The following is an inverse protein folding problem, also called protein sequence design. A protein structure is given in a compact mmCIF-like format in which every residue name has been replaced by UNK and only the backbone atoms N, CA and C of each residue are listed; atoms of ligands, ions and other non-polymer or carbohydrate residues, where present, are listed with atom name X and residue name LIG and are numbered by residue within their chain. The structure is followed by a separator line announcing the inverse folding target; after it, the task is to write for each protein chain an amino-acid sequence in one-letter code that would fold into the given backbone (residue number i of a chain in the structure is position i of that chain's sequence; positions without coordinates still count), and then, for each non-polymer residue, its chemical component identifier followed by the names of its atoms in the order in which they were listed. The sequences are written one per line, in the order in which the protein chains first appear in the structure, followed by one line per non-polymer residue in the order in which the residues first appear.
data_IF_833070967734
#
_entry.id   IF_833070967734
#
_cell.length_a   1.000
_cell.length_b   1.000
_cell.length_c   1.000
_cell.angle_alpha   90.00
_cell.angle_beta   90.00
_cell.angle_gamma   90.00
#
_symmetry.space_group_name_H-M   'P 1'
#
loop_
_entity.id
_entity.type
_entity.pdbx_description
1 polymer ?
#
# COMPACT_ATOMS: atom_id res chain seq x y z
N UNK A 1 -25.00 17.79 -27.06
CA UNK A 1 -24.49 17.77 -28.74
C UNK A 1 -23.40 17.99 -28.64
N UNK A 2 -22.84 16.84 -29.06
CA UNK A 2 -21.12 16.49 -29.19
C UNK A 2 -20.91 17.31 -30.78
N UNK A 3 -20.08 18.05 -31.32
CA UNK A 3 -19.48 18.45 -32.23
C UNK A 3 -19.23 17.06 -33.39
N UNK A 4 -20.23 17.17 -34.66
CA UNK A 4 -19.73 16.16 -35.59
C UNK A 4 -18.67 16.54 -36.60
N UNK A 5 -17.38 16.30 -36.01
CA UNK A 5 -16.29 16.72 -37.28
C UNK A 5 -15.34 15.87 -36.63
N UNK A 6 -14.84 14.46 -36.75
CA UNK A 6 -13.81 13.49 -36.59
C UNK A 6 -14.70 11.80 -36.74
N UNK A 7 -14.53 11.46 -37.84
CA UNK A 7 -14.96 10.28 -38.17
C UNK A 7 -13.44 9.38 -37.94
N UNK A 8 -13.31 9.29 -36.39
CA UNK A 8 -12.06 8.55 -36.53
C UNK A 8 -12.57 7.01 -36.31
N UNK A 9 -11.79 6.26 -37.41
CA UNK A 9 -13.03 4.84 -37.78
C UNK A 9 -11.85 4.15 -36.56
N UNK A 10 -12.28 4.80 -35.30
CA UNK A 10 -11.63 3.16 -33.95
C UNK A 10 -13.67 3.61 -33.64
N UNK A 11 -13.60 2.39 -33.09
CA UNK A 11 -14.64 1.41 -32.88
C UNK A 11 -15.14 2.56 -31.61
N UNK A 12 -16.61 2.90 -31.28
CA UNK A 12 -16.99 3.86 -30.00
C UNK A 12 -16.29 2.50 -29.19
N UNK A 13 -16.03 3.22 -27.95
CA UNK A 13 -16.06 2.80 -26.35
C UNK A 13 -17.54 1.92 -26.28
N UNK A 14 -17.35 1.03 -25.52
CA UNK A 14 -18.51 0.43 -25.43
C UNK A 14 -19.31 1.08 -24.26
N UNK A 15 -20.67 1.08 -24.24
CA UNK A 15 -21.44 1.71 -23.44
C UNK A 15 -21.19 1.08 -22.12
N UNK A 16 -20.97 1.91 -20.99
CA UNK A 16 -20.62 1.22 -19.57
C UNK A 16 -22.17 0.23 -18.84
N UNK A 17 -22.91 0.43 -19.52
CA UNK A 17 -24.00 -0.39 -18.99
C UNK A 17 -23.62 -2.26 -19.57
N UNK A 18 -22.98 -1.98 -20.53
CA UNK A 18 -22.40 -3.94 -21.51
C UNK A 18 -21.77 -3.81 -20.36
N UNK A 19 -20.42 -3.52 -20.20
CA UNK A 19 -19.26 -4.02 -19.67
C UNK A 19 -18.93 -3.55 -17.88
N UNK A 20 -19.99 -2.68 -17.08
CA UNK A 20 -20.09 -2.99 -15.69
C UNK A 20 -20.63 -3.68 -15.41
N UNK A 21 -21.52 -5.04 -15.72
CA UNK A 21 -21.72 -6.14 -15.04
C UNK A 21 -20.45 -6.95 -15.02
N UNK A 22 -19.73 -6.94 -16.14
CA UNK A 22 -18.93 -8.04 -16.28
C UNK A 22 -18.02 -7.65 -15.30
N UNK A 23 -16.95 -6.45 -15.43
CA UNK A 23 -16.12 -5.66 -14.40
C UNK A 23 -16.67 -6.06 -13.17
N UNK A 24 -17.81 -5.73 -12.80
CA UNK A 24 -18.35 -6.01 -11.01
C UNK A 24 -18.03 -7.58 -10.33
N UNK A 25 -19.14 -8.10 -11.12
CA UNK A 25 -18.78 -9.48 -11.03
C UNK A 25 -17.12 -10.30 -11.46
N UNK A 26 -16.02 -9.84 -11.59
CA UNK A 26 -14.59 -9.72 -11.78
C UNK A 26 -14.24 -9.09 -9.83
N UNK A 27 -14.71 -8.33 -9.69
CA UNK A 27 -14.08 -7.10 -8.45
C UNK A 27 -14.90 -8.31 -7.10
N UNK A 28 -16.36 -8.72 -7.32
CA UNK A 28 -16.45 -9.48 -6.40
C UNK A 28 -16.12 -10.85 -6.38
N UNK A 29 -15.77 -11.28 -7.46
CA UNK A 29 -14.62 -12.54 -7.42
C UNK A 29 -13.85 -12.38 -6.53
N UNK A 30 -12.77 -11.10 -6.89
CA UNK A 30 -11.55 -10.58 -6.43
C UNK A 30 -11.81 -10.52 -4.60
N UNK A 31 -13.15 -10.11 -4.57
CA UNK A 31 -12.89 -9.80 -3.30
C UNK A 31 -12.97 -10.61 -2.43
N UNK A 32 -13.96 -12.05 -2.81
CA UNK A 32 -14.38 -13.37 -2.29
C UNK A 32 -13.09 -13.74 -2.11
N UNK A 33 -12.44 -14.24 -3.44
CA UNK A 33 -11.22 -14.53 -3.53
C UNK A 33 -9.66 -13.90 -1.66
N UNK A 34 -9.49 -12.90 -1.99
CA UNK A 34 -8.64 -11.97 -1.07
C UNK A 34 -9.03 -12.60 0.90
N UNK A 35 -10.50 -12.12 0.71
CA UNK A 35 -11.01 -12.93 2.13
C UNK A 35 -10.90 -13.97 2.36
N UNK A 36 -11.09 -15.25 1.19
CA UNK A 36 -11.15 -16.45 2.08
C UNK A 36 -12.01 -17.03 2.97
N UNK A 37 -12.74 -16.87 3.51
CA UNK A 37 -13.76 -17.05 4.55
C UNK A 37 -14.47 -18.40 4.44
N UNK A 38 -14.19 -19.04 5.41
CA UNK A 38 -14.48 -20.50 5.29
C UNK A 38 -15.80 -20.97 6.33
N UNK A 39 -16.17 -21.92 5.81
CA UNK A 39 -17.31 -22.58 6.49
C UNK A 39 -17.35 -22.83 7.75
N UNK A 40 -18.34 -22.37 8.90
CA UNK A 40 -18.60 -22.41 10.28
C UNK A 40 -16.96 -21.80 11.42
N UNK A 41 -16.46 -20.30 10.38
CA UNK A 41 -15.30 -19.61 10.69
C UNK A 41 -15.80 -18.61 12.20
N UNK A 42 -15.81 -18.13 13.17
CA UNK A 42 -16.04 -17.05 13.51
C UNK A 42 -15.30 -15.65 13.00
N UNK A 43 -16.01 -14.73 12.27
CA UNK A 43 -15.56 -13.84 11.61
C UNK A 43 -15.59 -12.55 12.70
N UNK A 44 -14.35 -11.90 12.86
CA UNK A 44 -14.62 -10.70 13.93
C UNK A 44 -14.49 -9.71 13.00
N UNK A 45 -15.59 -8.31 12.80
CA UNK A 45 -14.85 -7.17 11.80
C UNK A 45 -14.84 -6.27 13.23
N UNK A 46 -13.75 -5.72 13.05
CA UNK A 46 -13.33 -4.18 13.90
C UNK A 46 -12.89 -3.13 13.06
N UNK A 47 -14.30 -2.30 13.02
CA UNK A 47 -15.04 -1.49 12.73
C UNK A 47 -15.12 0.12 13.17
N UNK A 48 -15.33 0.93 12.30
CA UNK A 48 -15.06 2.23 12.59
C UNK A 48 -16.31 3.04 12.09
N UNK A 49 -17.17 3.98 12.30
CA UNK A 49 -18.24 4.77 12.17
C UNK A 49 -18.15 5.68 11.00
N UNK A 50 -16.72 5.93 10.60
CA UNK A 50 -16.68 6.56 9.11
C UNK A 50 -16.42 5.67 7.95
N UNK A 51 -16.70 4.22 8.17
CA UNK A 51 -16.52 3.59 7.29
C UNK A 51 -17.84 2.90 6.69
N UNK A 52 -17.71 3.12 5.45
CA UNK A 52 -19.32 2.96 4.71
C UNK A 52 -20.05 1.68 4.99
N UNK A 53 -21.27 1.50 5.70
CA UNK A 53 -22.17 0.17 6.32
C UNK A 53 -22.39 -0.74 5.51
N UNK A 54 -21.99 -0.18 3.77
CA UNK A 54 -22.23 -1.37 2.53
C UNK A 54 -21.27 -1.96 2.88
N UNK A 55 -19.98 -1.93 3.18
CA UNK A 55 -18.73 -2.95 3.23
C UNK A 55 -18.82 -3.67 4.12
N UNK A 56 -19.40 -2.90 5.90
CA UNK A 56 -20.10 -4.10 6.60
C UNK A 56 -20.89 -5.31 5.87
N UNK A 57 -22.06 -4.39 6.05
CA UNK A 57 -22.85 -5.69 5.25
C UNK A 57 -22.83 -6.64 3.72
N UNK A 58 -21.68 -5.97 3.21
CA UNK A 58 -20.84 -6.99 2.35
C UNK A 58 -19.79 -8.30 2.73
N UNK A 59 -19.29 -7.90 3.49
CA UNK A 59 -18.30 -8.94 4.19
C UNK A 59 -19.49 -9.65 5.13
N UNK A 60 -20.80 -9.12 5.81
CA UNK A 60 -21.21 -10.01 6.77
C UNK A 60 -22.12 -11.30 5.67
N UNK A 61 -22.52 -10.55 4.43
CA UNK A 61 -23.16 -11.53 3.42
C UNK A 61 -22.45 -12.07 2.38
N UNK A 62 -20.70 -12.30 2.99
CA UNK A 62 -19.86 -13.13 1.89
C UNK A 62 -19.50 -14.47 3.24
N UNK A 63 -19.45 -13.85 4.49
CA UNK A 63 -19.25 -14.32 5.52
C UNK A 63 -20.64 -15.61 6.23
N UNK A 64 -21.71 -15.05 5.59
CA UNK A 64 -23.07 -15.71 5.53
C UNK A 64 -23.32 -16.65 4.53
N UNK A 65 -23.09 -16.00 3.20
CA UNK A 65 -22.24 -17.19 2.28
C UNK A 65 -22.37 -18.30 2.49
N UNK A 66 -21.07 -18.18 3.06
CA UNK A 66 -20.01 -19.19 3.84
C UNK A 66 -20.04 -20.41 4.68
N UNK A 67 -21.44 -19.93 5.32
CA UNK A 67 -22.12 -20.65 6.30
C UNK A 67 -21.33 -20.15 7.87
N UNK A 68 -20.39 -18.62 7.66
CA UNK A 68 -19.82 -18.70 8.56
C UNK A 68 -20.66 -17.81 9.97
N UNK A 69 -20.00 -17.14 10.96
CA UNK A 69 -21.01 -16.54 11.90
C UNK A 69 -19.98 -14.84 11.92
N UNK A 70 -20.51 -13.95 12.39
CA UNK A 70 -20.22 -12.43 12.49
C UNK A 70 -20.27 -11.90 13.40
N UNK A 71 -19.17 -11.32 14.30
CA UNK A 71 -19.84 -10.15 15.01
C UNK A 71 -18.76 -8.81 14.80
N UNK A 72 -19.29 -8.06 14.78
CA UNK A 72 -18.69 -6.95 14.63
C UNK A 72 -18.77 -5.61 15.71
N UNK A 73 -17.64 -4.90 15.88
CA UNK A 73 -17.17 -3.89 16.59
C UNK A 73 -16.91 -2.86 15.93
N UNK A 74 -17.47 -1.80 16.81
CA UNK A 74 -17.57 -0.32 16.00
C UNK A 74 -16.57 0.72 17.00
N UNK A 75 -15.38 1.19 16.84
CA UNK A 75 -15.15 2.54 17.64
C UNK A 75 -15.65 4.14 16.88
N UNK A 76 -15.62 5.12 17.27
CA UNK A 76 -15.76 6.45 16.76
C UNK A 76 -14.44 6.22 15.46
N UNK A 77 -13.44 6.00 15.70
CA UNK A 77 -12.86 6.28 14.32
C UNK A 77 -11.85 5.47 14.25
N UNK A 78 -11.18 5.38 13.26
CA UNK A 78 -9.62 4.22 13.00
C UNK A 78 -8.24 4.17 13.57
N UNK A 79 -8.51 5.66 14.27
CA UNK A 79 -7.08 5.63 14.94
C UNK A 79 -6.81 5.14 16.67
N UNK A 80 -7.02 3.61 16.32
CA UNK A 80 -7.28 2.44 17.91
C UNK A 80 -5.84 2.42 17.79
N UNK A 81 -5.03 2.84 18.93
CA UNK A 81 -3.74 2.70 18.76
C UNK A 81 -3.40 1.51 19.89
N UNK A 82 -4.44 1.10 20.41
CA UNK A 82 -3.79 -0.40 21.09
C UNK A 82 -5.31 -0.95 21.17
N UNK A 83 -5.59 -2.50 20.79
CA UNK A 83 -6.62 -3.00 21.69
C UNK A 83 -7.58 -2.90 22.43
N UNK A 84 -8.66 -2.45 22.61
CA UNK A 84 -9.27 -2.18 24.15
C UNK A 84 -9.48 -3.47 24.75
N UNK A 85 -9.27 -3.23 26.23
CA UNK A 85 -9.58 -4.74 26.94
C UNK A 85 -10.69 -5.21 26.54
N UNK A 86 -12.04 -4.39 26.77
CA UNK A 86 -13.61 -5.67 26.54
C UNK A 86 -12.97 -5.98 25.29
N UNK A 87 -12.57 -5.65 24.27
CA UNK A 87 -12.46 -6.37 22.29
C UNK A 87 -11.36 -7.43 22.52
N UNK A 88 -10.33 -7.73 23.43
CA UNK A 88 -9.67 -8.80 23.30
C UNK A 88 -10.22 -10.17 23.37
N UNK A 89 -11.21 -10.09 24.40
CA UNK A 89 -11.90 -11.31 24.27
C UNK A 89 -12.56 -12.01 23.27
N UNK A 90 -13.46 -10.84 22.36
CA UNK A 90 -13.80 -11.35 21.51
C UNK A 90 -12.89 -11.63 20.02
N UNK A 91 -11.71 -10.88 19.93
CA UNK A 91 -10.85 -11.33 19.28
C UNK A 91 -10.20 -12.45 19.41
N UNK A 92 -9.90 -13.08 20.88
CA UNK A 92 -9.16 -14.35 20.71
C UNK A 92 -10.51 -15.82 20.77
N UNK A 93 -11.52 -15.56 20.16
CA UNK A 93 -12.63 -16.19 20.13
C UNK A 93 -13.14 -15.84 18.26
N UNK A 94 -11.95 -14.92 17.78
CA UNK A 94 -12.20 -15.04 16.22
C UNK A 94 -11.37 -16.30 15.30
N UNK A 95 -12.04 -16.74 14.13
CA UNK A 95 -10.92 -17.40 13.16
C UNK A 95 -10.40 -16.65 12.85
N UNK A 96 -11.25 -15.93 12.03
CA UNK A 96 -11.16 -14.53 10.91
C UNK A 96 -11.26 -13.08 11.49
N UNK A 97 -10.14 -12.06 11.23
CA UNK A 97 -10.82 -10.76 11.44
C UNK A 97 -10.85 -10.00 10.18
N UNK A 98 -11.18 -9.73 9.78
CA UNK A 98 -11.21 -8.29 9.06
C UNK A 98 -11.60 -6.84 9.99
N UNK A 99 -9.85 -6.14 9.60
CA UNK A 99 -9.95 -4.69 10.16
C UNK A 99 -9.76 -2.94 9.94
N UNK A 100 -10.59 -1.97 10.57
CA UNK A 100 -10.14 -0.91 9.97
C UNK A 100 -9.09 -0.16 10.94
N UNK A 101 -8.77 -0.69 11.88
CA UNK A 101 -7.75 -0.30 12.91
C UNK A 101 -6.50 -0.65 12.69
N UNK A 102 -5.92 0.87 13.13
CA UNK A 102 -4.60 1.12 13.00
C UNK A 102 -3.59 0.48 14.04
N UNK A 103 -3.84 -0.09 15.25
CA UNK A 103 -3.74 -1.47 16.03
C UNK A 103 -2.96 -2.50 15.04
N UNK A 104 -4.01 -2.95 14.59
CA UNK A 104 -3.98 -4.38 13.78
C UNK A 104 -2.79 -4.74 13.41
N UNK A 105 -1.86 -3.45 13.00
CA UNK A 105 -0.38 -4.13 12.18
C UNK A 105 0.33 -4.39 13.08
N UNK A 106 0.62 -3.78 14.23
CA UNK A 106 1.78 -3.70 15.17
C UNK A 106 1.60 -4.01 16.58
N UNK A 107 -0.08 -3.78 17.21
CA UNK A 107 -0.68 -4.50 18.79
C UNK A 107 0.38 -6.13 18.87
N UNK A 108 1.30 -5.86 19.74
CA UNK A 108 1.86 -7.66 20.49
C UNK A 108 0.52 -8.68 20.24
N UNK A 109 -1.07 -8.05 20.98
CA UNK A 109 -1.96 -9.25 20.97
C UNK A 109 -2.38 -9.46 19.95
N UNK A 110 -2.13 -8.75 18.54
CA UNK A 110 -2.63 -9.13 17.27
C UNK A 110 -1.71 -9.97 17.03
N UNK A 111 -0.55 -9.58 17.11
CA UNK A 111 0.93 -10.32 16.21
C UNK A 111 0.58 -11.96 17.31
N UNK A 112 0.20 -11.96 18.64
CA UNK A 112 0.36 -12.87 19.24
C UNK A 112 -0.95 -13.87 18.18
N UNK A 113 -1.98 -13.44 18.39
CA UNK A 113 -3.27 -13.83 18.01
C UNK A 113 -2.61 -14.36 16.35
N UNK A 114 -2.20 -13.67 15.27
CA UNK A 114 -1.78 -14.42 14.17
C UNK A 114 -0.99 -15.39 14.26
N UNK A 115 0.32 -15.85 14.96
CA UNK A 115 0.87 -16.22 15.42
C UNK A 115 0.55 -17.34 16.06
N UNK A 116 -0.74 -17.93 16.22
CA UNK A 116 -1.74 -18.92 16.89
C UNK A 116 -2.60 -19.40 15.67
N UNK A 117 -2.25 -19.00 14.12
CA UNK A 117 -3.21 -19.44 13.39
C UNK A 117 -4.57 -18.24 12.76
N UNK A 118 -4.51 -17.36 13.15
CA UNK A 118 -5.49 -16.13 13.47
C UNK A 118 -5.27 -15.52 12.17
N UNK A 119 -6.47 -15.76 10.99
CA UNK A 119 -5.89 -15.33 9.64
C UNK A 119 -6.57 -13.78 9.58
N UNK A 120 -6.00 -12.76 9.52
CA UNK A 120 -6.49 -11.61 8.79
C UNK A 120 -6.57 -10.21 7.73
N UNK A 121 -7.61 -10.16 7.66
CA UNK A 121 -7.71 -8.86 6.32
C UNK A 121 -7.43 -7.34 6.47
N UNK A 122 -6.88 -6.57 6.40
CA UNK A 122 -6.94 -5.28 6.68
C UNK A 122 -7.83 -4.50 5.42
N UNK A 123 -8.11 -3.44 5.66
CA UNK A 123 -9.45 -3.18 4.58
C UNK A 123 -9.02 -1.00 4.75
N UNK A 124 -7.90 -0.73 4.96
CA UNK A 124 -7.39 0.65 4.96
C UNK A 124 -7.61 1.27 3.31
N UNK A 125 -7.69 0.68 2.53
CA UNK A 125 -8.00 1.12 1.05
C UNK A 125 -9.38 0.68 0.49
N UNK A 126 -10.19 0.34 1.25
CA UNK A 126 -11.61 -0.35 1.29
C UNK A 126 -12.32 0.43 1.77
N UNK A 127 -12.63 1.62 1.97
CA UNK A 127 -13.16 2.47 2.92
C UNK A 127 -14.90 2.26 2.41
N UNK A 128 -15.22 2.49 1.05
CA UNK A 128 -16.27 2.75 0.32
C UNK A 128 -16.74 1.66 -0.54
N UNK A 129 -17.72 0.97 -0.66
CA UNK A 129 -17.98 0.02 -1.44
C UNK A 129 -17.81 0.08 -2.83
N UNK A 130 -18.26 1.35 -3.34
CA UNK A 130 -18.29 1.87 -4.52
C UNK A 130 -16.58 1.95 -5.56
N UNK A 131 -15.98 1.29 -4.79
CA UNK A 131 -14.57 0.98 -5.10
C UNK A 131 -14.71 -0.32 -6.04
N UNK A 132 -15.42 -1.38 -5.20
CA UNK A 132 -15.55 -2.09 -6.25
C UNK A 132 -15.95 -1.99 -8.03
N UNK A 133 -16.21 -0.39 -8.28
CA UNK A 133 -16.28 -0.62 -9.43
C UNK A 133 -15.30 0.33 -10.19
N UNK A 134 -13.78 0.06 -9.77
CA UNK A 134 -12.66 0.51 -9.87
C UNK A 134 -12.13 -0.74 -10.80
N UNK A 135 -10.58 -0.17 -12.02
CA UNK A 135 -10.14 -0.65 -12.40
C UNK A 135 -9.27 -1.85 -12.01
N UNK A 136 -8.88 -1.34 -10.53
CA UNK A 136 -8.25 -1.78 -9.59
C UNK A 136 -8.78 -2.82 -8.68
N UNK A 137 -9.74 -2.83 -8.06
CA UNK A 137 -10.50 -3.91 -7.79
C UNK A 137 -10.89 -4.94 -8.68
N UNK A 138 -10.96 -5.05 -9.80
CA UNK A 138 -11.23 -6.26 -10.37
C UNK A 138 -9.54 -6.87 -11.26
N UNK A 139 -8.69 -5.92 -10.68
CA UNK A 139 -6.87 -6.59 -11.12
C UNK A 139 -6.59 -8.17 -10.40
N UNK A 140 -6.50 -8.71 -11.53
CA UNK A 140 -6.25 -9.93 -10.91
C UNK A 140 -5.07 -10.78 -9.94
N UNK A 141 -5.21 -10.81 -8.90
CA UNK A 141 -4.84 -10.94 -7.79
C UNK A 141 -3.25 -11.38 -7.39
N UNK A 142 -3.59 -12.39 -8.52
CA UNK A 142 -2.10 -13.78 -8.98
C UNK A 142 -1.08 -12.47 -9.43
N UNK A 143 -1.50 -12.07 -10.72
CA UNK A 143 -0.39 -10.99 -10.80
C UNK A 143 0.11 -9.74 -9.87
N UNK A 144 -0.15 -9.28 -9.19
CA UNK A 144 -0.02 -8.14 -7.88
C UNK A 144 0.87 -9.44 -7.51
N UNK A 145 0.71 -11.09 -6.29
CA UNK A 145 1.74 -11.92 -6.01
C UNK A 145 2.84 -12.40 -6.81
N UNK A 146 2.97 -12.24 -8.29
CA UNK A 146 3.42 -12.40 -9.27
C UNK A 146 4.96 -11.07 -9.64
N UNK A 147 4.09 -9.97 -9.45
CA UNK A 147 5.03 -8.81 -9.75
C UNK A 147 5.98 -8.94 -8.33
N UNK A 148 5.33 -8.82 -7.01
CA UNK A 148 6.01 -9.20 -5.75
C UNK A 148 7.06 -9.73 -5.89
N UNK A 149 7.25 -11.32 -6.28
CA UNK A 149 7.96 -12.42 -6.04
C UNK A 149 9.27 -11.90 -7.72
N UNK A 150 8.59 -11.31 -8.74
CA UNK A 150 9.61 -10.95 -9.64
C UNK A 150 10.36 -10.19 -9.39
N UNK A 151 9.75 -8.81 -9.02
CA UNK A 151 10.56 -7.84 -8.15
C UNK A 151 11.03 -8.33 -6.98
N UNK A 152 11.24 -9.35 -6.03
CA UNK A 152 11.77 -9.73 -4.77
C UNK A 152 13.14 -10.36 -5.44
N UNK A 153 13.08 -10.69 -6.59
CA UNK A 153 14.29 -11.79 -7.56
C UNK A 153 14.84 -10.90 -8.01
N UNK A 154 15.44 -9.51 -7.77
CA UNK A 154 15.98 -8.46 -8.92
C UNK A 154 16.92 -7.97 -7.39
N UNK A 155 16.19 -8.08 -5.68
CA UNK A 155 17.23 -7.93 -5.03
C UNK A 155 18.71 -8.75 -5.01
N UNK A 156 20.06 -8.48 -4.96
CA UNK A 156 21.05 -9.45 -4.79
C UNK A 156 21.03 -9.99 -3.50
N UNK A 157 21.85 -11.10 -3.77
CA UNK A 157 21.37 -12.14 -2.80
C UNK A 157 22.93 -12.72 -2.09
N UNK A 158 23.54 -12.79 -0.75
CA UNK A 158 24.74 -13.26 -0.60
C UNK A 158 25.86 -11.86 -0.44
N UNK A 159 25.35 -10.97 -0.51
CA UNK A 159 26.25 -9.68 -0.91
C UNK A 159 25.72 -8.18 -0.27
N UNK A 160 26.56 -7.20 0.04
CA UNK A 160 26.54 -5.96 0.67
C UNK A 160 25.98 -5.47 -0.92
N UNK A 161 25.19 -4.46 -0.58
CA UNK A 161 24.72 -3.48 -1.83
C UNK A 161 23.76 -2.05 -1.10
N UNK A 162 23.84 -1.36 -1.83
CA UNK A 162 22.81 -0.05 -2.08
C UNK A 162 21.58 -0.40 -2.33
N UNK A 163 20.11 -0.01 -1.99
CA UNK A 163 18.83 0.76 -2.84
C UNK A 163 19.35 1.72 -2.65
N UNK A 164 19.00 2.18 -4.21
CA UNK A 164 19.77 4.21 -4.57
C UNK A 164 18.54 4.33 -5.69
N UNK A 165 18.05 5.25 -5.14
CA UNK A 165 16.76 6.54 -5.58
C UNK A 165 16.93 7.82 -6.23
N UNK A 166 17.14 7.55 -7.69
CA UNK A 166 17.31 8.71 -8.07
C UNK A 166 16.49 9.56 -9.11
N UNK A 167 16.01 10.83 -9.24
CA UNK A 167 15.76 11.28 -10.69
C UNK A 167 15.91 12.44 -11.02
N UNK A 168 15.61 13.26 -12.54
CA UNK A 168 15.75 14.11 -12.86
C UNK A 168 15.73 15.52 -12.18
N UNK A 169 14.58 15.02 -10.39
CA UNK A 169 14.82 16.51 -10.11
C UNK A 169 16.42 17.20 -9.28
N UNK A 170 16.54 15.38 -8.65
CA UNK A 170 18.02 15.50 -7.72
C UNK A 170 17.95 14.62 -7.16
N UNK A 171 16.76 14.22 -6.98
CA UNK A 171 17.05 13.06 -5.64
C UNK A 171 17.93 12.11 -6.12
N UNK A 172 18.51 11.77 -4.81
CA UNK A 172 19.83 10.81 -4.53
C UNK A 172 19.99 10.27 -3.73
N UNK A 173 19.17 9.66 -2.81
CA UNK A 173 18.98 8.83 -1.71
C UNK A 173 19.59 7.33 -1.76
N UNK A 174 20.31 6.95 -0.55
CA UNK A 174 20.88 5.95 -0.55
C UNK A 174 20.65 4.97 0.77
N UNK A 175 19.86 3.51 0.87
CA UNK A 175 19.50 2.70 2.09
C UNK A 175 20.48 1.29 1.72
N UNK A 176 21.55 1.24 2.82
CA UNK A 176 22.41 0.16 2.53
C UNK A 176 21.53 -1.15 3.14
N UNK A 177 21.84 -2.33 2.53
CA UNK A 177 21.76 -3.53 2.72
C UNK A 177 22.36 -4.50 2.93
N UNK A 178 22.56 -5.20 4.23
CA UNK A 178 23.67 -6.96 4.28
C UNK A 178 22.52 -8.05 4.00
N UNK A 179 22.99 -8.73 3.60
CA UNK A 179 22.68 -10.00 3.12
C UNK A 179 21.30 -10.62 4.10
N UNK A 180 21.97 -10.16 5.32
CA UNK A 180 20.51 -10.64 6.52
C UNK A 180 19.74 -9.70 6.82
N UNK A 181 19.45 -8.19 6.32
CA UNK A 181 18.73 -7.37 6.15
C UNK A 181 17.54 -7.93 4.92
N UNK A 182 18.01 -8.12 3.79
CA UNK A 182 17.57 -8.59 2.79
C UNK A 182 16.86 -9.89 2.78
N UNK A 183 16.74 -10.54 3.33
CA UNK A 183 16.27 -12.15 3.25
C UNK A 183 15.27 -12.09 4.76
N UNK A 184 15.63 -11.44 6.02
CA UNK A 184 14.35 -10.55 6.78
C UNK A 184 13.45 -10.10 5.80
N UNK A 185 13.51 -9.08 5.46
CA UNK A 185 12.92 -8.15 4.40
C UNK A 185 12.00 -8.87 3.90
N UNK A 186 12.47 -9.80 2.57
CA UNK A 186 11.63 -10.59 1.80
C UNK A 186 11.17 -11.91 2.59
N UNK A 187 11.43 -12.27 3.31
CA UNK A 187 10.20 -13.03 4.08
C UNK A 187 9.17 -12.68 4.53
N UNK A 188 8.76 -11.70 4.37
CA UNK A 188 7.14 -11.30 4.71
C UNK A 188 6.17 -11.95 3.93
N UNK A 189 5.09 -12.07 4.09
CA UNK A 189 3.91 -12.26 3.16
C UNK A 189 3.36 -11.82 2.27
N UNK A 190 3.84 -10.42 2.65
CA UNK A 190 3.98 -9.14 1.20
C UNK A 190 4.59 -9.40 0.09
N UNK A 191 5.96 -9.79 0.32
CA UNK A 191 7.12 -10.33 -0.61
C UNK A 191 7.04 -11.33 -1.25
N UNK A 192 6.50 -12.83 -0.49
CA UNK A 192 6.11 -13.76 -1.06
C UNK A 192 5.10 -13.78 -1.49
N UNK A 193 4.62 -12.45 -1.86
CA UNK A 193 3.50 -12.70 -2.95
C UNK A 193 1.65 -13.38 -2.66
N UNK A 194 2.04 -13.34 -1.22
CA UNK A 194 0.46 -13.57 -0.55
C UNK A 194 -0.60 -12.62 -0.08
N UNK A 195 -1.64 -12.76 -1.40
CA UNK A 195 -2.27 -11.60 -2.13
C UNK A 195 -3.66 -12.32 -1.51
N UNK A 196 -4.08 -13.12 -0.91
CA UNK A 196 -4.98 -14.13 -0.07
C UNK A 196 -4.83 -14.58 1.07
N UNK A 197 -5.71 -14.17 1.88
CA UNK A 197 -6.19 -14.54 3.51
C UNK A 197 -6.29 -16.22 3.86
N UNK A 198 -5.48 -16.85 2.58
CA UNK A 198 -5.87 -18.57 3.09
C UNK A 198 -4.74 -19.31 3.79
N UNK A 199 -3.90 -18.63 4.10
CA UNK A 199 -2.63 -19.22 5.12
C UNK A 199 -2.80 -19.00 6.59
N UNK A 200 -3.02 -19.80 7.45
CA UNK A 200 -2.98 -19.58 9.10
C UNK A 200 -2.08 -18.60 9.34
N UNK A 201 -2.40 -17.58 9.94
CA UNK A 201 -1.12 -16.47 10.79
C UNK A 201 -0.90 -15.58 9.48
N UNK A 202 -2.24 -15.78 8.19
CA UNK A 202 -1.59 -14.41 7.32
C UNK A 202 -2.51 -13.03 8.06
N UNK A 203 -1.58 -11.96 6.93
CA UNK A 203 -2.08 -10.78 7.49
C UNK A 203 -1.69 -9.77 5.92
N UNK A 204 -3.19 -9.71 5.28
CA UNK A 204 -2.96 -9.67 3.96
C UNK A 204 -3.83 -7.99 4.08
N UNK A 205 -3.88 -7.37 2.97
CA UNK A 205 -4.38 -6.18 2.96
C UNK A 205 -5.51 -5.87 1.57
N UNK A 206 -6.85 -5.22 1.43
CA UNK A 206 -7.75 -5.34 0.98
C UNK A 206 -7.55 -4.51 -0.27
N UNK A 207 -8.78 -3.94 -0.91
CA UNK A 207 -7.62 -3.71 -2.28
C UNK A 207 -6.67 -3.85 -2.89
N UNK A 208 -6.02 -4.57 -3.77
CA UNK A 208 -5.20 -5.54 -3.99
C UNK A 208 -3.76 -4.30 -4.81
N UNK A 209 -3.93 -2.87 -3.99
CA UNK A 209 -3.24 -2.03 -4.83
C UNK A 209 -2.00 -1.52 -4.15
N UNK A 210 -2.12 -1.47 -2.47
CA UNK A 210 -0.64 -1.42 -1.64
C UNK A 210 0.52 -2.78 -1.72
N UNK A 211 1.22 -2.81 -2.45
CA UNK A 211 2.74 -3.73 -2.19
C UNK A 211 3.18 -3.48 -1.07
N UNK A 212 4.44 -4.19 -1.23
CA UNK A 212 5.50 -4.38 -0.23
C UNK A 212 6.38 -3.15 -0.63
N UNK A 213 7.08 -2.60 0.46
CA UNK A 213 7.63 -1.16 0.80
C UNK A 213 9.03 -1.96 0.11
N UNK A 214 9.97 -1.23 -0.72
CA UNK A 214 11.23 -1.55 -1.10
C UNK A 214 12.46 -1.57 -0.12
N UNK A 215 12.20 -1.13 1.00
CA UNK A 215 12.63 -1.18 2.69
C UNK A 215 11.59 -0.56 3.36
N UNK A 216 11.74 -1.73 4.55
CA UNK A 216 10.56 -0.69 5.81
C UNK A 216 11.75 -1.60 7.10
N UNK A 217 11.18 -1.47 7.61
CA UNK A 217 11.82 -2.02 9.52
C UNK A 217 11.46 -3.14 9.85
N UNK A 218 10.77 -3.85 8.89
CA UNK A 218 10.91 -5.58 8.86
C UNK A 218 12.29 -5.84 8.51
N UNK A 219 13.05 -5.47 7.76
CA UNK A 219 14.23 -5.73 7.16
C UNK A 219 15.28 -5.63 8.88
N UNK A 220 14.74 -4.95 9.53
CA UNK A 220 15.70 -5.28 10.79
C UNK A 220 14.50 -5.45 11.92
N UNK A 221 13.66 -6.33 11.69
CA UNK A 221 12.66 -7.29 12.46
C UNK A 221 11.58 -6.20 13.66
N UNK A 222 11.96 -5.01 12.98
CA UNK A 222 11.26 -3.69 13.75
C UNK A 222 12.07 -3.35 15.18
N UNK A 223 13.52 -3.93 14.88
CA UNK A 223 14.30 -3.32 16.24
C UNK A 223 14.59 -1.82 16.10
N UNK A 224 13.78 -0.88 17.01
CA UNK A 224 14.10 0.52 17.00
C UNK A 224 16.10 0.92 17.37
N UNK A 225 16.42 0.24 18.28
CA UNK A 225 18.00 0.44 18.35
C UNK A 225 18.77 0.22 16.80
N UNK A 226 18.39 -0.47 16.28
CA UNK A 226 19.46 -1.05 14.61
C UNK A 226 19.08 -0.29 13.87
N UNK A 227 20.60 0.37 13.71
CA UNK A 227 20.88 1.37 12.02
C UNK A 227 20.98 0.54 11.24
N UNK A 228 19.88 1.68 10.47
CA UNK A 228 20.36 1.45 8.96
C UNK A 228 21.39 2.72 8.40
N UNK A 229 21.84 2.12 7.46
CA UNK A 229 23.29 2.99 6.58
C UNK A 229 21.59 3.81 5.68
N UNK A 230 21.93 5.05 5.93
CA UNK A 230 20.70 5.77 5.21
C UNK A 230 21.66 7.60 4.92
N UNK A 231 21.50 7.93 4.00
CA UNK A 231 21.77 9.08 3.23
C UNK A 231 21.27 9.37 1.99
N UNK A 232 21.06 10.81 1.85
CA UNK A 232 21.20 11.75 0.76
C UNK A 232 20.01 12.67 1.06
N UNK A 233 19.23 12.75 -0.42
CA UNK A 233 18.26 13.82 -0.70
C UNK A 233 17.28 13.29 -1.35
N UNK A 234 15.67 13.53 -0.80
CA UNK A 234 14.56 13.24 -1.71
C UNK A 234 14.00 14.39 -1.71
N UNK A 235 13.49 14.91 -3.51
CA UNK A 235 12.65 15.91 -3.54
C UNK A 235 11.43 15.26 -3.99
N UNK A 236 10.34 15.22 -3.27
CA UNK A 236 9.15 15.44 -3.22
C UNK A 236 8.28 15.82 -4.40
N UNK A 237 7.46 14.89 -4.77
CA UNK A 237 6.35 15.82 -5.88
C UNK A 237 5.34 16.31 -5.16
N UNK A 238 5.01 15.29 -4.00
CA UNK A 238 3.98 15.52 -3.15
C UNK A 238 4.01 15.09 -2.01
N UNK A 239 2.85 15.60 -1.40
CA UNK A 239 2.79 14.57 0.26
C UNK A 239 1.54 14.34 0.65
N UNK A 240 0.89 13.39 1.07
CA UNK A 240 -0.25 13.24 1.89
C UNK A 240 -0.52 14.33 2.99
N UNK A 241 -2.25 14.76 2.47
CA UNK A 241 -2.04 15.62 2.93
C UNK A 241 -2.79 17.09 2.69
N UNK A 242 -2.04 17.21 1.46
CA UNK A 242 -1.61 18.22 0.07
C UNK A 242 -2.50 18.38 -0.69
N UNK A 243 -3.37 19.22 -1.10
CA UNK A 243 -4.27 19.04 -2.04
C UNK A 243 -3.87 18.71 -3.41
N UNK A 244 -2.25 19.46 -3.82
CA UNK A 244 -1.84 19.07 -5.20
C UNK A 244 -0.33 18.69 -5.18
N UNK A 245 0.19 18.32 -6.13
CA UNK A 245 1.77 18.53 -6.33
C UNK A 245 1.98 20.04 -5.47
N UNK A 246 3.63 19.96 -5.18
CA UNK A 246 4.30 20.84 -4.95
C UNK A 246 4.76 21.65 -6.28
N UNK A 247 4.49 23.01 -6.45
CA UNK A 247 4.87 23.48 -7.26
C UNK A 247 6.36 23.98 -7.29
N UNK A 248 7.18 24.11 -6.64
CA UNK A 248 8.41 24.03 -5.79
C UNK A 248 8.99 22.89 -5.55
N UNK A 249 10.50 23.10 -6.17
CA UNK A 249 11.31 21.63 -5.84
C UNK A 249 12.12 22.04 -4.63
N UNK A 250 10.98 21.18 -3.23
CA UNK A 250 11.45 21.07 -2.02
C UNK A 250 12.34 19.97 -1.72
N UNK A 251 13.70 19.97 -0.90
CA UNK A 251 14.42 19.22 -1.07
C UNK A 251 14.38 18.38 0.96
N UNK A 252 14.46 17.74 0.87
CA UNK A 252 14.33 16.74 2.34
C UNK A 252 15.92 15.69 2.25
N UNK A 253 16.78 16.16 3.50
CA UNK A 253 18.08 15.95 3.16
C UNK A 253 18.02 15.15 4.75
N UNK A 254 18.33 13.89 4.74
CA UNK A 254 19.00 12.71 5.46
C UNK A 254 20.34 12.34 6.10
N UNK A 255 20.43 12.70 7.39
CA UNK A 255 21.77 12.09 8.08
C UNK A 255 21.31 11.04 8.62
N UNK A 256 21.97 10.00 8.06
CA UNK A 256 21.16 8.29 8.37
C UNK A 256 19.60 8.50 8.53
N UNK A 257 19.29 7.78 9.39
CA UNK A 257 17.48 7.42 9.39
C UNK A 257 16.93 8.56 9.32
N UNK A 258 17.55 10.02 10.12
CA UNK A 258 16.99 11.15 10.36
C UNK A 258 16.79 12.09 9.73
N UNK A 259 15.83 13.29 9.09
CA UNK A 259 15.70 14.04 8.05
C UNK A 259 16.47 15.27 9.01
N UNK A 260 17.28 15.48 8.52
CA UNK A 260 18.82 16.68 9.18
C UNK A 260 18.22 18.34 8.60
N UNK A 261 17.40 18.54 7.28
CA UNK A 261 17.11 20.11 6.95
C UNK A 261 16.20 19.69 5.97
N UNK A 262 14.71 20.52 5.71
CA UNK A 262 14.21 20.69 4.92
C UNK A 262 14.28 22.08 4.10
N UNK A 263 14.95 22.01 2.96
CA UNK A 263 14.92 23.47 1.97
C UNK A 263 13.64 24.03 1.17
N UNK A 264 14.01 25.13 1.14
CA UNK A 264 12.76 25.67 -0.08
C UNK A 264 12.39 27.12 0.51
N UNK A 265 11.26 27.81 0.13
CA UNK A 265 10.91 28.79 -0.07
C UNK A 265 9.28 29.49 0.37
N UNK A 266 8.47 28.12 -0.35
CA UNK A 266 7.17 28.12 -0.40
C UNK A 266 6.56 28.14 1.13
N UNK A 267 5.13 27.98 0.93
CA UNK A 267 4.19 27.80 2.57
C UNK A 267 4.42 26.29 2.65
N UNK A 268 4.29 25.59 1.58
CA UNK A 268 4.83 24.70 1.71
C UNK A 268 5.90 23.48 2.33
N UNK A 269 6.93 24.18 1.97
CA UNK A 269 8.16 23.96 2.21
C UNK A 269 8.25 24.24 3.95
N UNK A 270 7.65 25.64 3.92
CA UNK A 270 7.91 25.73 5.62
C UNK A 270 7.00 24.54 6.85
N UNK A 271 5.82 24.35 6.12
CA UNK A 271 4.97 23.28 6.74
C UNK A 271 5.96 22.28 6.39
N UNK A 272 6.62 21.26 5.70
CA UNK A 272 7.29 20.24 5.67
C UNK A 272 7.87 20.49 6.58
N UNK A 273 8.56 21.83 6.50
CA UNK A 273 10.23 22.40 7.36
C UNK A 273 9.88 21.75 8.98
N UNK A 274 8.54 22.31 9.70
CA UNK A 274 7.91 22.08 10.67
C UNK A 274 7.91 20.67 11.53
N UNK A 275 7.15 20.00 10.21
CA UNK A 275 6.68 18.57 10.40
C UNK A 275 7.99 17.69 10.32
N UNK A 276 8.99 17.75 9.37
CA UNK A 276 9.84 16.85 9.37
C UNK A 276 11.17 16.79 9.82
N UNK A 277 12.16 17.55 10.26
CA UNK A 277 13.11 17.81 10.90
C UNK A 277 13.18 17.07 11.99
N UNK A 278 13.95 16.16 12.13
CA UNK A 278 14.25 15.34 13.14
C UNK A 278 13.22 14.47 13.25
N UNK A 279 12.39 13.70 12.26
CA UNK A 279 11.78 13.02 12.03
C UNK A 279 12.63 11.57 11.15
N UNK A 280 12.06 10.11 11.36
CA UNK A 280 12.46 9.19 11.62
C UNK A 280 11.66 8.13 9.80
N UNK A 281 12.87 8.10 8.96
CA UNK A 281 12.55 7.32 7.76
C UNK A 281 11.84 5.46 8.59
N UNK A 282 10.81 5.59 8.20
CA UNK A 282 10.49 4.28 8.78
C UNK A 282 10.21 2.88 6.88
N UNK A 283 10.27 3.99 6.12
CA UNK A 283 9.81 2.97 5.00
C UNK A 283 10.11 3.81 3.59
N UNK A 284 11.05 3.01 3.18
CA UNK A 284 11.91 3.26 2.38
C UNK A 284 11.23 3.15 0.44
N UNK A 285 10.57 3.70 0.02
CA UNK A 285 9.89 3.45 -1.10
C UNK A 285 8.93 2.77 -1.23
N UNK A 286 8.26 3.08 -0.24
CA UNK A 286 6.93 1.70 -0.05
C UNK A 286 6.04 2.27 -1.80
N UNK A 287 5.81 1.27 -2.73
CA UNK A 287 5.02 1.22 -3.98
C UNK A 287 4.20 0.35 -3.75
N UNK A 288 3.09 0.66 -4.95
CA UNK A 288 1.96 -0.26 -5.49
C UNK A 288 2.22 -1.37 -6.29
N UNK A 289 1.62 -2.46 -6.53
CA UNK A 289 1.84 -3.17 -7.52
C UNK A 289 0.25 -3.97 -8.46
N UNK A 290 -0.27 -2.82 -8.48
CA UNK A 290 -1.48 -2.86 -9.14
C UNK A 290 -1.09 -1.92 -10.81
N UNK A 291 -1.36 -2.47 -11.41
CA UNK A 291 -1.61 -1.41 -12.78
C UNK A 291 -2.56 -0.74 -13.31
N UNK A 292 -3.66 -0.82 -12.42
CA UNK A 292 -5.09 -0.43 -12.65
C UNK A 292 -5.19 0.72 -11.06
N UNK A 293 -4.34 1.09 -10.29
CA UNK A 293 -4.39 1.97 -9.39
C UNK A 293 -4.09 3.14 -10.10
N UNK A 294 -4.92 4.23 -9.61
CA UNK A 294 -4.65 5.79 -10.28
C UNK A 294 -3.33 5.77 -9.52
N UNK A 295 -2.67 6.88 -10.48
CA UNK A 295 -1.05 7.12 -10.12
C UNK A 295 -1.22 8.87 -9.32
N UNK A 296 -2.03 9.06 -9.45
CA UNK A 296 -2.20 10.63 -9.16
C UNK A 296 -3.28 11.00 -7.73
N UNK A 297 -2.95 9.56 -7.68
CA UNK A 297 -4.07 9.91 -5.88
C UNK A 297 -2.85 9.00 -4.57
N UNK A 298 -2.76 9.80 -3.89
CA UNK A 298 -1.76 10.00 -2.57
C UNK A 298 -2.14 9.66 -1.50
N UNK A 299 -3.66 9.21 -1.38
CA UNK A 299 -4.53 9.09 -0.02
C UNK A 299 -4.94 7.88 0.45
N UNK A 300 -4.62 6.72 0.96
CA UNK A 300 -4.63 7.20 2.46
C UNK A 300 -2.84 7.11 2.59
N UNK A 301 -2.04 6.16 2.01
CA UNK A 301 -0.81 6.09 2.16
C UNK A 301 0.07 6.11 0.69
N UNK A 302 0.27 7.17 0.20
CA UNK A 302 1.27 7.91 -1.19
C UNK A 302 0.26 6.81 -2.00
N UNK A 303 1.03 7.00 -3.62
CA UNK A 303 0.87 6.54 -4.54
C UNK A 303 0.25 4.87 -4.87
N UNK A 304 -0.26 4.37 -4.88
CA UNK A 304 -0.63 2.97 -5.28
C UNK A 304 -0.62 2.22 -6.45
N UNK A 305 -0.17 3.51 -7.66
CA UNK A 305 -0.08 2.54 -8.88
C UNK A 305 1.78 1.70 -8.88
N UNK A 306 2.17 1.21 -9.89
CA UNK A 306 3.25 0.60 -9.67
C UNK A 306 4.85 1.91 -9.99
N UNK A 307 5.46 1.18 -9.67
CA UNK A 307 6.94 2.37 -9.80
C UNK A 307 6.90 3.74 -8.93
N UNK A 308 5.13 4.40 -8.78
CA UNK A 308 5.14 5.38 -7.99
C UNK A 308 6.08 5.10 -6.87
N UNK A 309 6.52 6.13 -5.97
CA UNK A 309 7.04 6.05 -4.76
C UNK A 309 6.46 6.72 -3.16
N UNK A 310 6.13 6.19 -2.39
CA UNK A 310 6.11 6.99 -0.99
C UNK A 310 7.29 6.49 -0.08
N UNK A 311 7.68 7.70 0.59
CA UNK A 311 8.60 7.99 1.58
C UNK A 311 8.10 7.77 3.37
N UNK A 312 7.57 7.22 3.76
CA UNK A 312 6.76 7.17 5.28
C UNK A 312 8.14 7.47 6.82
N UNK A 313 7.67 9.25 6.55
CA UNK A 313 8.15 9.48 7.75
C UNK A 313 7.93 9.61 9.13
N UNK A 314 8.36 8.83 10.38
CA UNK A 314 7.51 9.14 11.68
C UNK A 314 8.46 10.56 12.35
N UNK A 315 7.36 11.67 12.36
CA UNK A 315 7.78 12.75 12.68
C UNK A 315 8.33 12.93 14.48
N UNK A 316 9.27 13.65 14.90
CA UNK A 316 9.37 13.88 16.06
C UNK A 316 8.34 14.37 17.05
N UNK A 317 7.50 14.67 16.15
CA UNK A 317 6.07 15.61 17.48
C UNK A 317 4.92 15.32 16.59
N UNK A 318 3.77 15.24 16.69
CA UNK A 318 2.78 15.12 16.27
C UNK A 318 2.51 16.43 15.31
N UNK A 319 2.28 16.75 14.38
CA UNK A 319 2.12 17.68 13.26
C UNK A 319 0.19 18.41 13.57
N UNK A 320 0.25 19.77 13.64
CA UNK A 320 -1.60 20.45 13.91
C UNK A 320 -1.42 20.73 12.24
N UNK A 321 -1.16 20.45 11.52
CA UNK A 321 -0.70 20.45 10.04
C UNK A 321 -2.09 18.78 9.57
N UNK A 322 -1.29 17.88 9.51
CA UNK A 322 -1.70 16.70 9.46
C UNK A 322 -3.30 16.71 10.13
N UNK A 323 -3.48 17.43 11.51
CA UNK A 323 -4.83 17.34 12.24
C UNK A 323 -6.01 18.24 12.28
N UNK A 324 -5.32 19.06 11.01
CA UNK A 324 -6.15 20.13 10.24
C UNK A 324 -7.06 19.49 9.31
N UNK A 325 -5.81 19.23 8.13
CA UNK A 325 -5.79 18.91 6.77
C UNK A 325 -6.64 17.61 6.75
N UNK A 326 -6.09 16.32 7.84
CA UNK A 326 -6.63 14.69 7.71
C UNK A 326 -7.21 14.80 9.51
N UNK A 327 -8.48 15.20 9.59
CA UNK A 327 -8.81 15.00 11.04
C UNK A 327 -8.94 13.53 11.55
N UNK A 328 -9.37 12.71 9.93
CA UNK A 328 -10.14 11.32 10.47
C UNK A 328 -9.06 10.54 9.48
N UNK A 329 -7.46 10.68 9.06
CA UNK A 329 -6.51 9.52 8.73
C UNK A 329 -6.51 8.62 9.93
N UNK A 330 -6.05 7.46 9.75
CA UNK A 330 -6.14 6.27 10.05
C UNK A 330 -4.43 6.13 10.61
N UNK A 331 -3.88 6.52 10.17
CA UNK A 331 -2.02 7.28 10.50
C UNK A 331 -2.61 8.39 11.99
N UNK A 332 -1.94 7.77 12.89
CA UNK A 332 -1.48 9.20 13.77
C UNK A 332 -0.72 9.99 13.00
N UNK A 333 -1.21 11.70 13.96
CA UNK A 333 -0.73 12.36 13.16
C UNK A 333 0.84 13.23 13.34
N UNK A 334 1.91 11.65 13.83
CA UNK A 334 3.50 11.94 13.57
C UNK A 334 3.83 10.70 12.55
N UNK A 335 3.06 10.56 11.41
CA UNK A 335 3.10 9.97 10.22
C UNK A 335 3.26 11.01 9.30
N UNK A 336 3.85 10.83 7.91
CA UNK A 336 4.09 11.71 6.64
C UNK A 336 4.44 10.57 5.86
N UNK A 337 3.98 10.54 4.82
CA UNK A 337 4.22 10.08 3.10
C UNK A 337 4.94 10.96 2.41
N UNK A 338 6.08 11.04 1.74
CA UNK A 338 6.41 11.62 0.90
C UNK A 338 6.65 11.29 -0.36
N UNK A 339 6.05 11.93 -1.29
CA UNK A 339 5.17 10.98 -2.51
C UNK A 339 6.18 11.34 -3.82
N UNK A 340 7.25 10.15 -4.50
CA UNK A 340 7.82 10.23 -6.00
C UNK A 340 7.16 9.63 -6.74
N UNK A 341 6.94 10.22 -7.89
CA UNK A 341 5.90 9.28 -8.99
C UNK A 341 7.50 8.63 -9.89
N UNK A 342 8.40 9.33 -10.65
CA UNK A 342 9.06 9.17 -11.45
C UNK A 342 10.59 8.74 -11.26
N UNK A 343 10.60 8.12 -9.97
CA UNK A 343 12.43 7.83 -9.66
C UNK A 343 12.72 6.40 -10.09
N UNK A 344 13.91 6.28 -10.95
CA UNK A 344 14.78 5.15 -10.83
C UNK A 344 15.10 4.99 -9.81
N UNK A 345 14.93 3.35 -8.80
CA UNK A 345 15.53 2.54 -8.05
C UNK A 345 16.64 1.32 -8.49
N UNK A 346 17.46 1.29 -7.66
CA UNK A 346 18.74 0.37 -8.44
C UNK A 346 18.56 -0.59 -6.97
N UNK A 347 18.81 -2.03 -7.21
CA UNK A 347 19.10 -2.60 -5.69
C UNK A 347 20.89 -3.16 -6.62
N UNK A 348 21.76 -2.33 -6.03
CA UNK A 348 22.95 -2.91 -6.76
C UNK A 348 22.82 -2.12 -8.15
N UNK A 349 23.52 -3.54 -9.42
CA UNK A 349 23.34 -3.20 -10.78
C UNK A 349 21.98 -3.56 -11.39
N UNK A 350 21.15 -3.95 -10.22
CA UNK A 350 19.73 -4.60 -10.57
C UNK A 350 18.60 -3.34 -10.40
N UNK A 351 18.20 -2.71 -11.72
CA UNK A 351 17.24 -2.12 -12.06
C UNK A 351 15.91 -2.54 -11.12
N UNK A 352 15.23 -1.69 -10.10
CA UNK A 352 14.15 -2.67 -9.86
C UNK A 352 12.52 -1.61 -10.66
N UNK A 353 13.20 -0.44 -11.11
CA UNK A 353 12.21 0.64 -11.09
C UNK A 353 13.10 1.69 -12.34
N UNK A 354 12.53 1.84 -13.45
CA UNK A 354 13.16 2.79 -14.30
C UNK A 354 12.31 4.04 -14.56
N UNK A 355 12.69 5.38 -14.12
CA UNK A 355 11.58 6.31 -14.33
C UNK A 355 10.39 6.33 -14.09
N UNK A 356 10.11 5.46 -12.99
CA UNK A 356 8.65 5.50 -12.88
C UNK A 356 8.04 4.08 -13.24
N UNK A 357 8.68 3.52 -14.23
CA UNK A 357 8.38 2.10 -14.76
C UNK A 357 8.83 1.09 -13.70
N UNK A 358 8.09 -0.20 -13.24
CA UNK A 358 8.36 -0.88 -12.22
C UNK A 358 8.76 -2.11 -12.73
N UNK A 359 9.91 -2.47 -13.60
CA UNK A 359 10.60 -3.20 -13.76
C UNK A 359 9.77 -4.74 -14.16
N UNK A 360 9.72 -5.10 -13.07
CA UNK A 360 8.51 -6.64 -13.08
C UNK A 360 7.45 -6.80 -13.65
N UNK A 361 6.91 -5.21 -14.59
CA UNK A 361 5.45 -5.64 -15.44
C UNK A 361 6.24 -6.18 -16.42
N UNK A 362 7.42 -6.49 -17.06
CA UNK A 362 7.67 -6.85 -18.27
C UNK A 362 8.74 -8.24 -17.84
N UNK A 363 8.69 -8.77 -16.35
CA UNK A 363 9.38 -9.89 -16.63
C UNK A 363 8.33 -11.33 -17.10
N UNK A 364 8.86 -11.88 -17.70
CA UNK A 364 8.27 -12.95 -18.52
C UNK A 364 7.54 -13.79 -17.77
N UNK A 365 7.20 -14.17 -16.80
CA UNK A 365 6.32 -15.12 -15.93
C UNK A 365 4.97 -14.42 -15.44
N UNK A 366 5.63 -12.57 -15.24
CA UNK A 366 4.31 -12.08 -14.81
C UNK A 366 3.59 -11.96 -16.44
N UNK A 367 4.54 -11.83 -17.29
CA UNK A 367 3.31 -11.55 -18.55
C UNK A 367 2.60 -12.92 -18.90
N UNK A 368 3.47 -13.76 -19.00
CA UNK A 368 2.73 -15.34 -19.08
C UNK A 368 1.30 -15.42 -18.18
N UNK A 369 1.64 -15.01 -16.57
CA UNK A 369 0.60 -15.37 -16.05
C UNK A 369 -0.58 -14.37 -16.35
N UNK A 370 -0.20 -12.88 -16.69
CA UNK A 370 -1.55 -12.04 -17.30
C UNK A 370 -1.96 -12.75 -18.27
N UNK A 371 -0.93 -13.33 -19.36
CA UNK A 371 -1.78 -13.60 -20.86
C UNK A 371 -3.10 -14.14 -20.41
N UNK A 372 -2.83 -15.36 -18.81
CA UNK A 372 -4.32 -16.11 -18.53
C UNK A 372 -5.79 -15.21 -18.33
N UNK A 373 -5.62 -13.84 -18.47
CA UNK A 373 -6.45 -13.19 -17.84
C UNK A 373 -6.73 -12.23 -19.18
N UNK A 374 -5.74 -11.60 -20.30
CA UNK A 374 -6.11 -10.68 -21.26
C UNK A 374 -4.98 -10.29 -21.99
N UNK A 375 -5.17 -9.52 -22.55
CA UNK A 375 -3.85 -9.00 -23.25
C UNK A 375 -3.20 -8.71 -22.14
N UNK A 376 -1.58 -9.53 -22.41
CA UNK A 376 -0.66 -8.60 -20.88
C UNK A 376 -0.44 -7.13 -21.30
N UNK A 377 -0.01 -6.51 -22.45
CA UNK A 377 0.19 -5.12 -22.30
C UNK A 377 -1.29 -4.25 -22.21
N UNK A 378 -2.45 -4.82 -22.26
CA UNK A 378 -3.42 -3.60 -21.28
C UNK A 378 -3.75 -3.77 -20.07
N UNK A 379 -3.05 -5.27 -19.66
CA UNK A 379 -3.14 -5.27 -18.56
C UNK A 379 -2.30 -5.08 -17.18
N UNK A 380 -0.74 -4.77 -18.20
CA UNK A 380 0.11 -4.72 -17.57
C UNK A 380 0.89 -3.14 -17.47
N UNK A 381 0.73 -2.79 -18.80
CA UNK A 381 1.55 -1.36 -19.67
C UNK A 381 0.39 0.12 -19.39
N UNK A 382 -0.70 -0.28 -19.73
CA UNK A 382 -1.91 0.85 -20.03
C UNK A 382 -2.38 1.17 -18.31
N UNK A 383 -1.87 2.04 -18.20
CA UNK A 383 -2.73 3.01 -17.10
C UNK A 383 -4.23 3.47 -16.91
N UNK A 384 -4.00 3.79 -16.07
CA UNK A 384 -6.10 4.12 -15.55
C UNK A 384 -5.89 5.80 -15.51
N UNK A 385 -5.05 6.54 -15.61
CA UNK A 385 -5.63 7.90 -15.50
C UNK A 385 -5.84 9.05 -16.16
#
# INVERSE_FOLDING_TARGET
MIPTSAYIGLPPPLADSVVQTKHFFQALDNFAKVFAIRPGERVLMLTDHLLDTRVVDAVVGLARARGAQVRVYAEPNSRVTAVPEPVKGLLEQADFVVSTWFCSIEDPFCIAMRKRGQRWVKITYFRNLDLLHTPQARFPNEIVGALCRATARRYPQGEHFDLRFTDSRGTDFRIGFTPETRDTMLASNRWRGVTTAEEPGCYVHYLPTHGPNLWDRTAVRNDHAAKTPMSGVIYPQWAVGFAKPFEERIAVRFEGEYVSAVEGESDEAEILRDMLVGGRMIEGGGCGFNPKAPRHTVYPAGSNAPGALHFGIDLAKPSDYIRRVLPDWEEPPVHMDLVCLDATVMAGTNTLIDQGFLCALRDPEVVEIAARYGDPVELLEAGVD
#
